data_IF_966670111289
#
_entry.id   IF_966670111289
#
_cell.length_a   1.000
_cell.length_b   1.000
_cell.length_c   1.000
_cell.angle_alpha   90.00
_cell.angle_beta   90.00
_cell.angle_gamma   90.00
#
_symmetry.space_group_name_H-M   'P 1'
#
loop_
_entity.id
_entity.type
_entity.pdbx_description
1 polymer ?
#
# COMPACT_ATOMS: atom_id res chain seq x y z
N UNK A 1 -1.53 -22.05 46.31
CA UNK A 1 -0.38 -22.40 45.41
C UNK A 1 0.71 -22.43 46.75
N UNK A 2 1.68 -23.11 46.63
CA UNK A 2 2.82 -22.84 47.27
C UNK A 2 3.81 -21.68 46.79
N UNK A 3 3.98 -20.69 47.12
CA UNK A 3 5.17 -19.53 47.33
C UNK A 3 6.17 -19.91 46.20
N UNK A 4 6.67 -21.33 46.68
CA UNK A 4 8.05 -21.91 46.11
C UNK A 4 7.96 -22.22 44.71
N UNK A 5 5.91 -22.48 44.10
CA UNK A 5 5.88 -22.86 42.84
C UNK A 5 5.47 -21.74 42.28
N UNK A 6 5.14 -20.49 42.81
CA UNK A 6 4.79 -19.52 41.76
C UNK A 6 6.19 -18.49 41.75
N UNK A 7 7.42 -19.04 42.08
CA UNK A 7 8.39 -18.82 42.32
C UNK A 7 9.18 -19.58 40.54
N UNK A 8 8.98 -21.06 41.11
CA UNK A 8 9.84 -21.87 39.74
C UNK A 8 8.81 -21.95 38.90
N UNK A 9 7.32 -20.94 38.67
CA UNK A 9 6.62 -20.84 37.25
C UNK A 9 7.45 -19.54 36.82
N UNK A 10 7.17 -18.66 37.83
CA UNK A 10 7.66 -17.09 36.99
C UNK A 10 9.11 -17.30 36.35
N UNK A 11 10.06 -18.25 36.78
CA UNK A 11 11.54 -18.58 36.49
C UNK A 11 11.32 -19.17 35.00
N UNK A 12 10.47 -20.42 34.80
CA UNK A 12 10.38 -21.41 34.00
C UNK A 12 10.07 -20.44 32.78
N UNK A 13 9.13 -19.21 32.57
CA UNK A 13 8.37 -18.49 32.06
C UNK A 13 9.55 -17.39 31.55
N UNK A 14 10.30 -16.71 32.69
CA UNK A 14 11.21 -16.02 32.13
C UNK A 14 12.13 -16.63 30.85
N UNK A 15 12.68 -17.93 31.48
CA UNK A 15 13.45 -19.26 30.47
C UNK A 15 12.77 -19.24 29.34
N UNK A 16 11.95 -19.60 29.08
CA UNK A 16 10.92 -19.44 27.43
C UNK A 16 10.96 -18.40 26.68
N UNK A 17 10.61 -17.67 27.52
CA UNK A 17 10.52 -15.44 26.77
C UNK A 17 11.64 -15.20 26.47
N UNK A 18 13.20 -15.93 27.08
CA UNK A 18 14.35 -15.75 27.33
C UNK A 18 15.04 -16.22 25.73
N UNK A 19 14.72 -18.09 25.72
CA UNK A 19 15.03 -18.94 24.31
C UNK A 19 13.94 -18.08 23.49
N UNK A 20 13.28 -17.99 23.01
CA UNK A 20 11.70 -17.47 22.23
C UNK A 20 12.74 -16.23 21.74
N UNK A 21 13.64 -15.07 22.75
CA UNK A 21 13.47 -13.62 22.05
C UNK A 21 14.97 -14.27 21.60
N UNK A 22 15.94 -15.27 22.02
CA UNK A 22 17.09 -15.36 21.34
C UNK A 22 17.42 -15.90 20.48
N UNK A 23 16.30 -17.06 19.91
CA UNK A 23 15.40 -17.09 18.31
C UNK A 23 15.10 -16.77 17.66
N UNK A 24 14.65 -15.83 17.96
CA UNK A 24 14.04 -14.35 17.09
C UNK A 24 15.49 -13.53 16.58
N UNK A 25 16.29 -13.08 17.91
CA UNK A 25 17.44 -12.22 17.37
C UNK A 25 18.41 -12.98 16.50
N UNK A 26 18.50 -14.28 16.57
CA UNK A 26 19.70 -15.32 15.42
C UNK A 26 18.57 -15.44 14.37
N UNK A 27 17.60 -15.37 14.03
CA UNK A 27 17.17 -15.78 12.64
C UNK A 27 17.35 -14.42 12.00
N UNK A 28 17.09 -13.09 12.63
CA UNK A 28 17.02 -11.64 12.41
C UNK A 28 18.62 -11.49 11.68
N UNK A 29 19.79 -11.92 12.86
CA UNK A 29 21.19 -11.81 12.38
C UNK A 29 21.71 -12.83 11.45
N UNK A 30 20.89 -13.63 10.83
CA UNK A 30 20.79 -14.98 9.64
C UNK A 30 20.65 -13.55 8.51
N UNK A 31 19.25 -13.40 8.55
CA UNK A 31 18.99 -12.72 7.61
C UNK A 31 19.63 -11.48 7.21
N UNK A 32 19.98 -10.56 8.29
CA UNK A 32 20.95 -9.13 7.86
C UNK A 32 21.74 -10.02 7.44
N UNK A 33 23.03 -10.98 7.78
CA UNK A 33 23.99 -11.43 7.21
C UNK A 33 23.78 -11.90 5.65
N UNK A 34 22.50 -12.32 5.28
CA UNK A 34 22.30 -12.88 4.47
C UNK A 34 22.41 -11.76 3.07
N UNK A 35 21.36 -10.71 3.64
CA UNK A 35 21.41 -9.13 2.97
C UNK A 35 22.41 -8.71 2.40
N UNK A 36 23.06 -8.34 3.97
CA UNK A 36 24.97 -7.82 3.47
C UNK A 36 25.63 -8.98 2.86
N UNK A 37 25.68 -9.80 3.28
CA UNK A 37 26.29 -10.84 1.97
C UNK A 37 26.34 -10.35 -0.03
N UNK A 38 24.76 -10.28 0.09
CA UNK A 38 24.11 -10.63 -1.40
C UNK A 38 24.76 -8.80 -1.93
N UNK A 39 25.02 -7.56 -0.89
CA UNK A 39 24.98 -6.56 -1.18
C UNK A 39 26.20 -6.90 -1.54
N UNK A 40 27.07 -7.33 -0.83
CA UNK A 40 29.02 -7.49 -1.04
C UNK A 40 29.26 -7.96 -2.64
N UNK A 41 28.55 -8.50 -3.24
CA UNK A 41 28.17 -9.32 -4.07
C UNK A 41 27.73 -8.26 -5.53
N UNK A 42 27.53 -6.73 -5.35
CA UNK A 42 27.04 -5.76 -6.36
C UNK A 42 28.20 -5.06 -6.00
N UNK A 43 28.81 -5.17 -7.43
CA UNK A 43 29.92 -4.52 -7.59
C UNK A 43 29.71 -2.79 -7.40
N UNK A 44 30.79 -2.15 -7.07
CA UNK A 44 30.42 -0.89 -6.93
C UNK A 44 31.41 -0.39 -8.34
N UNK A 45 30.28 -0.16 -9.55
CA UNK A 45 30.27 0.66 -10.65
C UNK A 45 30.26 2.31 -10.94
N UNK A 46 31.09 3.10 -11.37
CA UNK A 46 30.86 4.15 -11.89
C UNK A 46 29.70 4.53 -12.71
N UNK A 47 29.17 5.36 -12.91
CA UNK A 47 28.02 5.80 -13.79
C UNK A 47 28.36 5.13 -15.23
N UNK A 48 29.71 5.68 -15.90
CA UNK A 48 29.98 5.62 -17.31
C UNK A 48 30.58 3.58 -17.29
N UNK A 49 30.68 3.18 -16.10
CA UNK A 49 31.07 1.52 -16.58
C UNK A 49 29.52 0.80 -16.44
N UNK A 50 28.42 1.43 -15.98
CA UNK A 50 27.34 0.75 -15.87
C UNK A 50 26.56 1.22 -17.29
N UNK A 51 27.12 1.88 -17.92
CA UNK A 51 26.55 1.90 -19.19
C UNK A 51 27.06 1.22 -20.04
N UNK A 52 28.24 0.58 -20.03
CA UNK A 52 28.73 -0.34 -20.88
C UNK A 52 28.40 -2.14 -20.04
N UNK A 53 27.69 -2.19 -19.08
CA UNK A 53 27.31 -3.38 -18.83
C UNK A 53 26.13 -4.17 -19.44
N UNK A 54 26.44 -5.19 -19.81
CA UNK A 54 25.09 -5.63 -20.74
C UNK A 54 24.03 -6.40 -19.62
N UNK A 55 22.85 -5.72 -20.22
CA UNK A 55 21.56 -5.99 -19.10
C UNK A 55 21.58 -7.59 -18.44
N UNK A 56 21.37 -7.85 -17.47
CA UNK A 56 21.18 -8.95 -16.84
C UNK A 56 20.70 -10.16 -17.61
N UNK A 57 21.19 -10.99 -17.76
CA UNK A 57 20.23 -12.17 -18.59
C UNK A 57 19.43 -12.73 -17.78
N UNK A 58 18.87 -12.37 -16.68
CA UNK A 58 17.87 -13.16 -15.95
C UNK A 58 17.20 -11.88 -14.68
N UNK A 59 16.64 -11.34 -15.49
CA UNK A 59 15.77 -10.27 -14.71
C UNK A 59 15.00 -10.89 -14.10
N UNK A 60 14.13 -12.10 -14.09
CA UNK A 60 13.59 -12.66 -12.82
C UNK A 60 14.05 -12.73 -11.68
N UNK A 61 15.59 -12.85 -11.72
CA UNK A 61 16.43 -12.57 -10.12
C UNK A 61 16.52 -11.57 -9.57
N UNK A 62 15.36 -10.20 -9.82
CA UNK A 62 15.37 -9.44 -9.38
C UNK A 62 13.72 -9.55 -8.51
N UNK A 63 13.13 -10.36 -9.45
CA UNK A 63 11.77 -10.58 -8.92
C UNK A 63 11.84 -11.57 -7.16
N UNK A 64 13.33 -12.37 -7.83
CA UNK A 64 13.13 -13.20 -6.55
C UNK A 64 14.34 -12.93 -5.30
N UNK A 65 14.53 -11.84 -5.78
CA UNK A 65 14.98 -10.81 -4.64
C UNK A 65 14.70 -10.38 -3.39
N UNK A 66 13.54 -9.66 -4.89
CA UNK A 66 12.34 -8.70 -3.92
C UNK A 66 11.58 -9.44 -3.01
N UNK A 67 10.98 -10.68 -3.73
CA UNK A 67 10.24 -11.93 -2.42
C UNK A 67 11.03 -11.85 -1.33
N UNK A 68 12.29 -12.46 -1.41
CA UNK A 68 12.83 -12.62 -0.41
C UNK A 68 13.07 -11.54 0.76
N UNK A 69 13.74 -10.13 -0.09
CA UNK A 69 13.35 -9.40 1.27
C UNK A 69 12.26 -9.05 1.83
N UNK A 70 11.31 -9.61 1.67
CA UNK A 70 9.46 -9.02 1.98
C UNK A 70 9.06 -10.36 2.68
N UNK A 71 10.00 -11.56 2.25
CA UNK A 71 9.26 -12.82 2.66
C UNK A 71 9.30 -12.52 4.45
N UNK A 72 8.23 -12.97 5.08
CA UNK A 72 8.25 -14.13 6.89
C UNK A 72 8.88 -14.83 6.75
N UNK A 73 10.48 -15.37 6.98
CA UNK A 73 10.31 -16.58 7.42
C UNK A 73 9.64 -17.26 8.71
N UNK A 74 9.27 -17.17 8.96
CA UNK A 74 8.08 -17.77 9.81
C UNK A 74 6.88 -18.68 9.15
N UNK A 75 6.32 -17.32 8.14
CA UNK A 75 5.38 -18.09 7.66
C UNK A 75 5.65 -18.61 6.10
N UNK A 76 6.51 -18.20 5.52
CA UNK A 76 7.26 -18.77 4.53
C UNK A 76 6.61 -17.71 3.19
N UNK A 77 5.46 -16.91 2.99
CA UNK A 77 5.17 -16.07 1.97
C UNK A 77 5.09 -14.68 2.91
N UNK A 78 4.82 -13.58 2.10
CA UNK A 78 4.79 -12.11 2.39
C UNK A 78 3.60 -12.09 2.63
N UNK A 79 3.57 -11.41 4.11
CA UNK A 79 2.21 -11.14 4.70
C UNK A 79 1.25 -9.45 4.22
N UNK A 80 1.12 -9.70 3.29
CA UNK A 80 0.34 -8.90 2.79
C UNK A 80 -0.72 -7.80 3.57
N UNK A 81 -1.57 -8.58 3.96
CA UNK A 81 -2.56 -8.80 5.53
C UNK A 81 -2.19 -7.82 6.27
N UNK A 82 -1.06 -7.81 6.93
CA UNK A 82 -0.51 -7.06 7.71
C UNK A 82 0.04 -5.68 7.69
N UNK A 83 -0.08 -5.16 6.01
CA UNK A 83 0.52 -3.80 5.99
C UNK A 83 -0.09 -2.89 6.35
N UNK A 84 -1.68 -2.75 6.59
CA UNK A 84 -2.69 -2.40 7.22
C UNK A 84 -2.19 -1.58 8.63
N UNK A 85 -2.60 -3.07 8.99
CA UNK A 85 -1.65 -3.38 10.64
C UNK A 85 -0.82 -1.76 11.33
N UNK A 86 0.39 -2.40 10.39
CA UNK A 86 2.11 -1.31 9.88
C UNK A 86 1.88 -0.46 9.94
N UNK A 87 1.14 0.17 9.13
CA UNK A 87 0.41 1.88 8.88
C UNK A 87 -0.33 2.37 9.98
N UNK A 88 -1.25 1.92 10.38
CA UNK A 88 -1.61 2.22 11.75
C UNK A 88 -0.88 2.54 12.89
N UNK A 89 -0.33 0.99 12.86
CA UNK A 89 1.23 1.70 13.97
C UNK A 89 2.06 2.71 13.79
N UNK A 90 2.82 2.83 12.81
CA UNK A 90 3.55 4.04 12.21
C UNK A 90 3.16 5.27 12.30
N UNK A 91 1.59 5.62 12.09
CA UNK A 91 0.51 6.56 12.27
C UNK A 91 1.04 6.78 13.80
N UNK A 92 0.43 5.94 14.94
CA UNK A 92 0.86 6.41 16.23
C UNK A 92 1.78 6.40 16.76
N UNK A 93 3.18 5.58 16.12
CA UNK A 93 4.50 6.32 16.59
C UNK A 93 4.65 7.55 16.13
N UNK A 94 4.60 8.38 14.90
CA UNK A 94 4.17 9.38 14.78
C UNK A 94 3.57 10.45 15.36
N UNK A 95 2.77 10.60 15.85
CA UNK A 95 1.90 11.38 16.61
C UNK A 95 2.55 11.15 17.80
N UNK A 96 3.15 10.14 18.36
CA UNK A 96 3.78 9.99 19.53
C UNK A 96 5.14 10.80 19.89
N UNK A 97 5.99 10.99 18.66
CA UNK A 97 7.32 10.91 18.34
C UNK A 97 7.34 12.82 18.19
N UNK A 98 6.45 13.71 18.21
CA UNK A 98 5.97 14.64 17.22
C UNK A 98 6.92 14.96 15.73
N UNK A 99 6.63 15.25 15.45
CA UNK A 99 7.20 15.74 13.97
C UNK A 99 8.56 15.97 13.70
N UNK A 100 9.15 15.05 13.60
CA UNK A 100 10.33 15.40 13.20
C UNK A 100 10.68 16.59 12.04
N UNK A 101 10.98 17.42 11.60
CA UNK A 101 11.16 18.49 10.71
C UNK A 101 11.61 17.98 9.90
N UNK A 102 10.93 16.75 8.74
CA UNK A 102 11.49 16.60 7.72
C UNK A 102 10.83 17.42 6.55
N UNK A 103 11.56 18.44 6.15
CA UNK A 103 10.72 19.60 4.89
C UNK A 103 10.85 18.53 4.00
N UNK A 104 9.68 17.97 3.32
CA UNK A 104 9.79 16.90 1.67
C UNK A 104 9.74 18.27 0.92
N UNK A 105 10.16 18.20 -0.15
CA UNK A 105 10.20 18.99 -1.16
C UNK A 105 9.85 18.09 -3.03
N UNK A 106 8.76 18.21 -2.80
CA UNK A 106 7.98 17.47 -4.60
C UNK A 106 8.97 17.40 -5.23
N UNK A 107 9.96 16.74 -5.82
CA UNK A 107 10.40 17.02 -7.19
C UNK A 107 9.56 16.19 -8.08
N UNK A 108 9.19 17.05 -9.23
CA UNK A 108 7.85 16.69 -10.29
C UNK A 108 8.81 15.99 -11.44
N UNK A 109 8.11 14.65 -12.01
CA UNK A 109 8.70 14.04 -13.30
C UNK A 109 8.08 13.97 -13.98
N UNK A 110 8.66 14.30 -15.49
CA UNK A 110 7.86 14.14 -16.60
C UNK A 110 7.46 13.39 -17.21
N UNK A 111 7.84 12.14 -16.40
CA UNK A 111 7.18 10.79 -16.29
C UNK A 111 5.38 10.36 -16.05
N UNK A 112 4.86 9.95 -16.86
CA UNK A 112 3.18 9.28 -16.64
C UNK A 112 3.06 8.41 -16.28
N UNK A 113 2.31 8.13 -15.05
CA UNK A 113 1.78 6.80 -15.01
C UNK A 113 0.53 6.75 -16.02
N UNK A 114 -0.03 5.25 -15.52
CA UNK A 114 -1.32 4.77 -16.17
C UNK A 114 -2.53 5.06 -15.34
N UNK A 115 -3.23 5.83 -15.70
CA UNK A 115 -4.64 6.46 -15.23
C UNK A 115 -5.57 4.92 -15.41
N UNK A 116 -6.27 4.62 -14.11
CA UNK A 116 -7.36 3.72 -14.44
C UNK A 116 -8.38 4.21 -13.90
N UNK A 117 -8.96 5.09 -13.46
CA UNK A 117 -10.48 5.61 -13.32
C UNK A 117 -10.31 7.32 -13.16
N UNK A 118 -11.24 7.84 -14.06
CA UNK A 118 -11.15 9.16 -14.29
C UNK A 118 -12.98 9.87 -13.37
N UNK A 119 -12.96 10.45 -12.69
CA UNK A 119 -14.58 11.01 -11.89
C UNK A 119 -14.62 12.27 -12.19
N UNK A 120 -15.69 13.08 -12.81
CA UNK A 120 -15.92 14.23 -12.21
C UNK A 120 -16.36 14.48 -11.02
N UNK A 121 -15.85 15.45 -10.42
CA UNK A 121 -16.52 15.49 -8.82
C UNK A 121 -17.94 16.18 -8.73
N UNK A 122 -18.99 15.36 -8.57
CA UNK A 122 -20.40 15.61 -8.50
C UNK A 122 -20.91 16.76 -7.54
N UNK A 123 -19.95 17.06 -6.35
CA UNK A 123 -20.19 18.27 -5.88
C UNK A 123 -19.69 19.95 -6.12
N UNK A 124 -18.88 19.81 -7.54
CA UNK A 124 -18.38 20.68 -8.25
C UNK A 124 -19.32 21.19 -9.29
N UNK A 125 -20.39 22.27 -9.10
CA UNK A 125 -21.76 22.71 -10.01
C UNK A 125 -21.13 23.43 -11.28
N UNK A 126 -19.59 23.43 -11.42
CA UNK A 126 -18.74 24.19 -12.77
C UNK A 126 -18.44 23.38 -13.54
N UNK A 127 -18.69 21.43 -12.57
CA UNK A 127 -17.89 20.55 -13.55
C UNK A 127 -16.51 20.34 -14.21
N UNK A 128 -15.80 21.23 -13.57
CA UNK A 128 -14.35 21.47 -14.21
C UNK A 128 -13.27 20.54 -12.99
N UNK A 129 -13.77 19.98 -11.98
CA UNK A 129 -12.94 19.22 -10.46
C UNK A 129 -13.27 17.98 -11.31
N UNK A 130 -11.96 17.37 -11.35
CA UNK A 130 -11.72 15.63 -11.88
C UNK A 130 -10.63 15.46 -10.61
N UNK A 131 -11.10 14.24 -10.29
CA UNK A 131 -10.90 12.88 -10.05
C UNK A 131 -10.00 11.96 -10.88
N UNK A 132 -8.73 11.62 -10.42
CA UNK A 132 -8.20 10.49 -11.49
C UNK A 132 -7.08 9.84 -10.65
N UNK A 133 -7.69 8.28 -11.05
CA UNK A 133 -6.82 7.34 -10.10
C UNK A 133 -5.74 6.76 -10.93
N UNK A 134 -4.19 6.57 -10.45
CA UNK A 134 -3.32 5.93 -10.88
C UNK A 134 -3.13 4.41 -10.41
N UNK A 135 -2.86 3.74 -11.43
CA UNK A 135 -2.48 1.98 -11.32
C UNK A 135 -1.50 2.01 -9.60
N UNK A 136 -0.60 2.77 -9.52
CA UNK A 136 0.60 2.70 -9.01
C UNK A 136 0.69 3.73 -8.26
N UNK A 137 0.03 5.03 -8.46
CA UNK A 137 0.13 6.67 -8.24
C UNK A 137 -0.36 7.36 -7.61
N UNK A 138 -1.34 6.64 -6.73
CA UNK A 138 -2.62 6.86 -5.79
C UNK A 138 -3.83 7.78 -6.34
N UNK A 139 -4.85 7.95 -5.75
CA UNK A 139 -5.64 9.41 -5.97
C UNK A 139 -5.38 11.02 -5.93
N UNK A 140 -5.45 11.25 -7.06
CA UNK A 140 -5.26 12.80 -7.58
C UNK A 140 -6.77 13.52 -7.82
N UNK A 141 -6.37 15.09 -7.95
CA UNK A 141 -7.95 15.53 -8.20
C UNK A 141 -6.80 16.98 -8.87
N UNK A 142 -7.34 17.69 -9.80
CA UNK A 142 -7.37 18.78 -10.39
C UNK A 142 -8.87 19.85 -10.35
N UNK A 143 -8.53 20.78 -9.78
CA UNK A 143 -9.81 21.54 -9.71
C UNK A 143 -10.34 22.70 -10.66
N UNK A 144 -9.71 22.63 -11.99
CA UNK A 144 -9.93 23.04 -13.02
C UNK A 144 -9.46 22.46 -14.31
N UNK A 145 -10.07 21.64 -15.05
CA UNK A 145 -9.03 20.93 -15.95
C UNK A 145 -8.71 21.23 -17.03
N UNK A 146 -9.86 22.41 -16.97
CA UNK A 146 -9.93 23.32 -18.74
C UNK A 146 -8.85 24.15 -18.69
N UNK A 147 -8.02 24.31 -17.34
CA UNK A 147 -6.69 25.63 -16.86
C UNK A 147 -5.77 24.41 -16.84
N UNK A 148 -4.66 24.56 -18.16
CA UNK A 148 -3.49 24.29 -18.14
C UNK A 148 -2.59 24.62 -16.63
N UNK A 149 -2.82 25.66 -16.31
CA UNK A 149 -2.09 26.17 -15.31
C UNK A 149 -2.51 25.57 -14.23
N UNK A 150 -3.11 25.10 -13.62
CA UNK A 150 -3.64 24.40 -12.64
C UNK A 150 -3.27 23.07 -12.36
N UNK A 151 -1.88 22.64 -11.22
CA UNK A 151 -1.50 21.33 -11.54
C UNK A 151 -2.37 19.77 -10.54
N UNK A 152 -2.44 19.25 -10.88
CA UNK A 152 -3.04 18.61 -10.12
C UNK A 152 -2.46 17.80 -8.63
N UNK A 153 -3.42 17.51 -7.91
CA UNK A 153 -2.77 17.49 -6.17
C UNK A 153 -3.05 16.22 -5.93
N UNK A 154 -2.28 15.33 -5.41
CA UNK A 154 -2.08 14.07 -4.66
C UNK A 154 -3.25 14.32 -3.40
N UNK A 155 -4.40 13.06 -3.30
CA UNK A 155 -4.47 13.29 -2.10
C UNK A 155 -4.00 12.90 -0.79
N UNK A 156 -3.28 11.80 -0.99
CA UNK A 156 -3.13 11.29 0.18
C UNK A 156 -1.22 10.05 -0.47
N UNK A 157 -0.22 10.74 -0.41
CA UNK A 157 0.31 9.84 -0.88
C UNK A 157 1.65 8.77 0.10
N UNK A 158 0.75 8.95 1.33
CA UNK A 158 1.25 8.10 2.76
C UNK A 158 -0.31 7.17 3.01
N UNK A 159 -0.99 7.21 2.15
CA UNK A 159 -1.64 5.86 1.89
C UNK A 159 -1.42 4.42 1.91
N UNK A 160 -1.52 3.57 3.02
CA UNK A 160 -0.49 2.14 2.83
C UNK A 160 -0.92 1.50 1.54
N UNK A 161 -1.95 2.36 0.68
CA UNK A 161 -1.95 1.44 -0.96
C UNK A 161 -2.48 2.66 -1.88
N UNK A 162 -1.14 2.83 -2.97
CA UNK A 162 -1.30 3.54 -3.87
C UNK A 162 -1.44 3.21 -5.07
N UNK A 163 -2.38 1.87 -5.27
CA UNK A 163 -2.84 0.83 -6.31
C UNK A 163 -4.15 1.16 -6.36
N UNK A 164 -4.75 2.39 -7.00
CA UNK A 164 -6.18 2.34 -7.39
C UNK A 164 -6.87 2.12 -8.57
N UNK A 165 -7.95 1.20 -8.72
CA UNK A 165 -8.74 0.94 -9.90
C UNK A 165 -9.92 1.60 -9.73
N UNK A 166 -10.91 1.83 -9.37
CA UNK A 166 -11.77 3.01 -9.33
C UNK A 166 -12.01 3.76 -8.62
N UNK A 167 -13.12 4.58 -9.17
CA UNK A 167 -13.56 5.97 -8.22
C UNK A 167 -14.58 6.17 -8.56
N UNK A 168 -16.06 6.08 -7.90
CA UNK A 168 -17.47 6.46 -7.82
C UNK A 168 -17.47 7.26 -6.65
N UNK A 169 -18.56 8.25 -6.92
CA UNK A 169 -19.46 8.20 -5.68
C UNK A 169 -21.39 7.89 -5.37
N UNK A 170 -21.57 8.33 -4.31
CA UNK A 170 -23.34 7.32 -4.59
C UNK A 170 -23.86 8.61 -5.11
N UNK A 171 -24.87 8.36 -5.75
CA UNK A 171 -25.90 8.69 -6.63
C UNK A 171 -27.16 9.79 -5.49
N UNK A 172 -27.09 8.84 -4.48
CA UNK A 172 -28.04 9.60 -3.55
C UNK A 172 -27.10 10.69 -2.28
N UNK A 173 -26.45 10.79 -2.17
CA UNK A 173 -25.28 11.22 -1.45
C UNK A 173 -23.89 11.62 -2.35
N UNK A 174 -24.24 12.53 -3.06
CA UNK A 174 -22.80 13.29 -3.71
C UNK A 174 -21.64 13.47 -3.00
N UNK A 175 -21.82 13.92 -1.92
CA UNK A 175 -20.46 13.89 -1.21
C UNK A 175 -20.10 12.83 -0.67
N UNK A 176 -20.45 11.49 -0.37
CA UNK A 176 -19.86 9.93 -0.36
C UNK A 176 -19.40 9.54 -1.68
N UNK A 177 -17.89 9.04 -1.48
CA UNK A 177 -17.28 8.85 -2.41
C UNK A 177 -16.30 7.30 -2.19
N UNK A 178 -16.42 6.55 -3.04
CA UNK A 178 -15.57 5.07 -2.52
C UNK A 178 -14.20 4.98 -3.76
N UNK A 179 -13.76 4.36 -3.37
CA UNK A 179 -12.38 3.92 -4.44
C UNK A 179 -11.52 2.77 -3.77
N UNK A 180 -11.73 2.44 -4.70
CA UNK A 180 -11.70 0.33 -4.91
C UNK A 180 -9.95 0.29 -5.11
N UNK A 181 -8.97 -0.66 -3.98
CA UNK A 181 -7.91 -0.90 -4.52
C UNK A 181 -7.46 -2.07 -5.24
N UNK A 182 -6.25 -1.92 -6.10
CA UNK A 182 -5.62 -2.91 -6.31
C UNK A 182 -5.05 -3.24 -8.08
N UNK A 183 -4.25 -3.88 -8.16
CA UNK A 183 -3.94 -4.00 -10.25
C UNK A 183 -4.36 -5.36 -10.22
N UNK A 184 -5.46 -6.07 -10.51
CA UNK A 184 -5.52 -6.98 -10.82
C UNK A 184 -5.32 -7.22 -12.64
N UNK A 185 -5.66 -6.50 -13.59
CA UNK A 185 -4.75 -6.72 -14.67
C UNK A 185 -4.07 -7.45 -15.19
N UNK A 186 -2.81 -7.58 -14.60
CA UNK A 186 -1.57 -8.37 -14.71
C UNK A 186 -1.62 -9.57 -14.14
N UNK A 187 -1.81 -9.26 -12.96
CA UNK A 187 -1.89 -10.31 -11.72
C UNK A 187 -2.66 -11.51 -12.58
N UNK A 188 -3.62 -11.33 -13.46
CA UNK A 188 -4.25 -12.66 -13.84
C UNK A 188 -3.72 -13.56 -14.80
N UNK A 189 -2.71 -12.83 -15.54
CA UNK A 189 -1.92 -13.43 -16.86
C UNK A 189 -0.61 -14.31 -16.64
N UNK A 190 0.39 -13.44 -16.01
CA UNK A 190 1.85 -13.43 -15.77
C UNK A 190 2.69 -13.27 -14.91
N UNK A 191 2.24 -12.21 -13.84
CA UNK A 191 2.90 -11.85 -12.76
C UNK A 191 2.10 -11.33 -11.52
N UNK A 192 0.98 -12.31 -11.10
CA UNK A 192 0.48 -12.31 -9.68
C UNK A 192 1.07 -11.19 -8.78
N UNK A 193 2.61 -11.72 -8.58
CA UNK A 193 3.42 -11.57 -7.52
C UNK A 193 3.84 -10.11 -7.71
N UNK A 194 4.21 -9.77 -8.96
CA UNK A 194 3.98 -7.91 -9.60
C UNK A 194 3.48 -6.82 -9.79
N UNK A 195 1.69 -7.40 -9.10
CA UNK A 195 0.74 -6.65 -9.37
C UNK A 195 0.97 -6.12 -8.51
N UNK A 196 0.30 -4.87 -7.77
CA UNK A 196 0.20 -3.96 -6.34
C UNK A 196 -1.29 -4.33 -6.25
N UNK A 197 -0.88 -5.37 -5.14
CA UNK A 197 -1.90 -4.97 -4.40
C UNK A 197 -2.86 -4.09 -3.61
N UNK A 198 -4.40 -4.27 -3.33
CA UNK A 198 -5.16 -3.53 -2.68
C UNK A 198 -5.21 -4.05 -1.10
N UNK A 199 -6.10 -3.23 -0.48
CA UNK A 199 -6.25 -3.69 0.52
C UNK A 199 -7.86 -3.55 0.82
N UNK A 200 -8.55 -3.32 -0.16
CA UNK A 200 -9.81 -3.23 0.13
C UNK A 200 -10.60 -1.86 -0.62
N UNK A 201 -11.62 -1.17 0.00
CA UNK A 201 -12.52 0.07 -0.49
C UNK A 201 -12.16 0.74 0.60
N UNK A 202 -11.75 2.02 0.03
CA UNK A 202 -12.11 2.89 0.87
C UNK A 202 -13.40 4.23 0.68
N UNK A 203 -13.79 4.64 1.43
CA UNK A 203 -15.23 5.44 1.13
C UNK A 203 -14.56 7.31 1.68
N UNK A 204 -14.98 7.94 1.55
CA UNK A 204 -15.00 9.50 2.05
C UNK A 204 -16.79 9.53 2.40
N UNK A 205 -16.74 10.35 3.02
CA UNK A 205 -18.34 10.86 3.83
C UNK A 205 -17.98 12.60 3.34
N UNK A 206 -17.16 13.35 3.24
CA UNK A 206 -17.05 14.99 2.70
C UNK A 206 -16.20 14.93 1.68
N UNK A 207 -17.23 14.24 0.64
CA UNK A 207 -16.26 15.10 -1.05
C UNK A 207 -14.91 14.97 -1.45
N UNK A 208 -13.88 13.83 -0.51
CA UNK A 208 -13.06 13.36 -0.85
C UNK A 208 -11.64 14.11 0.49
N UNK A 209 -12.31 15.02 0.98
CA UNK A 209 -11.60 15.70 2.42
C UNK A 209 -10.92 14.98 2.88
N UNK A 210 -11.74 13.53 3.61
CA UNK A 210 -10.83 12.44 4.16
C UNK A 210 -11.87 11.08 4.05
N UNK A 211 -10.53 10.39 4.39
CA UNK A 211 -10.81 8.87 3.87
C UNK A 211 -10.77 7.96 4.98
N UNK A 212 -11.44 6.69 4.71
CA UNK A 212 -11.39 5.43 5.83
C UNK A 212 -11.87 4.47 4.84
N UNK A 213 -10.92 3.40 5.51
CA UNK A 213 -10.92 1.84 4.74
C UNK A 213 -12.37 1.25 5.35
N UNK A 214 -13.24 0.95 4.27
CA UNK A 214 -13.92 -0.31 4.72
C UNK A 214 -14.29 -1.43 5.14
N UNK A 215 -14.04 -1.54 6.95
CA UNK A 215 -13.12 -3.09 7.73
C UNK A 215 -13.57 -3.90 6.99
N UNK A 216 -14.65 -4.11 6.23
CA UNK A 216 -15.70 -5.14 5.85
C UNK A 216 -14.65 -5.95 4.50
N UNK A 217 -14.33 -4.65 4.06
CA UNK A 217 -13.51 -4.77 2.89
C UNK A 217 -11.56 -5.52 2.93
N UNK A 218 -11.43 -5.25 4.36
CA UNK A 218 -9.98 -5.91 3.97
C UNK A 218 -9.86 -7.10 3.91
N UNK A 219 -8.75 -7.33 3.24
CA UNK A 219 -8.83 -8.49 2.60
C UNK A 219 -9.12 -9.07 1.36
N UNK A 220 -9.89 -7.93 0.45
CA UNK A 220 -9.81 -7.79 -1.00
C UNK A 220 -8.23 -7.25 -1.55
N UNK A 221 -7.87 -8.13 -2.06
CA UNK A 221 -6.72 -7.64 -2.96
C UNK A 221 -6.50 -7.25 -3.72
N UNK A 222 -7.37 -7.73 -4.54
CA UNK A 222 -7.99 -6.72 -5.59
C UNK A 222 -9.17 -6.52 -6.33
N UNK A 223 -9.30 -5.16 -6.21
CA UNK A 223 -10.96 -5.02 -6.52
C UNK A 223 -10.78 -4.22 -7.78
N UNK A 224 -11.23 -4.75 -9.01
CA UNK A 224 -11.15 -4.69 -10.48
C UNK A 224 -12.05 -2.90 -10.71
N UNK A 225 -13.66 -3.76 -10.00
CA UNK A 225 -14.48 -2.71 -10.45
C UNK A 225 -15.23 -2.33 -9.36
N UNK A 226 -15.94 -1.26 -9.09
CA UNK A 226 -16.88 -1.37 -7.82
C UNK A 226 -18.08 -0.45 -8.85
N UNK A 227 -19.11 -0.60 -8.12
CA UNK A 227 -20.94 -0.18 -8.66
C UNK A 227 -21.52 0.23 -7.84
N UNK A 228 -22.70 1.09 -7.68
CA UNK A 228 -23.62 1.73 -6.73
C UNK A 228 -25.22 0.72 -7.56
N UNK A 229 -25.76 0.34 -6.60
CA UNK A 229 -27.35 -0.01 -7.29
C UNK A 229 -28.06 1.04 -6.47
N UNK A 230 -29.04 1.75 -6.78
CA UNK A 230 -29.93 2.58 -6.11
C UNK A 230 -31.01 1.98 -6.15
N UNK A 231 -31.57 1.25 -4.52
CA UNK A 231 -33.02 0.92 -4.41
C UNK A 231 -33.79 1.87 -3.36
N UNK A 232 -34.71 2.86 -3.34
CA UNK A 232 -35.50 3.73 -3.46
C UNK A 232 -34.55 4.31 -2.59
N UNK A 233 -34.36 4.00 -0.76
CA UNK A 233 -33.55 5.50 -0.12
C UNK A 233 -32.00 4.82 0.12
N UNK A 234 -31.67 3.72 -0.49
CA UNK A 234 -31.00 2.89 0.03
C UNK A 234 -29.53 2.86 -0.97
N UNK A 235 -28.08 3.01 -0.93
CA UNK A 235 -27.16 2.61 -1.71
C UNK A 235 -26.60 1.12 -1.37
N UNK A 236 -26.48 0.35 -2.40
CA UNK A 236 -25.51 -0.80 -2.33
C UNK A 236 -24.71 -1.32 -3.30
N UNK A 237 -23.49 -1.40 -2.91
CA UNK A 237 -21.76 -1.19 -3.38
C UNK A 237 -21.61 -2.96 -3.92
N UNK A 238 -21.65 -3.21 -4.98
CA UNK A 238 -20.77 -4.72 -5.88
C UNK A 238 -19.66 -4.21 -6.13
N UNK A 239 -18.83 -5.33 -5.57
CA UNK A 239 -17.47 -5.00 -5.90
C UNK A 239 -16.88 -6.53 -6.86
N UNK A 240 -16.55 -6.30 -7.97
CA UNK A 240 -15.66 -7.39 -8.49
C UNK A 240 -13.81 -7.38 -7.77
N UNK A 241 -14.20 -8.32 -7.12
CA UNK A 241 -12.52 -8.83 -6.46
C UNK A 241 -12.44 -10.54 -7.27
N UNK A 242 -11.25 -10.16 -7.27
CA UNK A 242 -10.17 -11.29 -7.72
C UNK A 242 -9.68 -11.49 -6.38
N UNK A 243 -9.43 -13.28 -6.23
CA UNK A 243 -8.73 -13.50 -4.87
C UNK A 243 -7.80 -14.56 -5.71
#
# INVERSE_FOLDING_TARGET
>A
MNFKSAIISAITISFIFFILFQNEYQKRLKYESFLLSSYKMIPNHSEEELKDIPKPEHPHMATFQNHFMTLDPELGYVPSDRLHDAFIRTRQMQEMLGSRNMEWHNVPSNMGGRTRAIMFDPTDETNKKVWAAGVTGGLWYNNDITDSQISWNAVNDFWDNLSVSRIIYDPINPEIFYVATGEANTALITYRESSSRGIGIWRSMDAGETWELLESTIGFEYVTDIDIKVEENNSEIYACVVS
#
